data_IF_639956576439
#
_entry.id   IF_639956576439
#
_cell.length_a   1.000
_cell.length_b   1.000
_cell.length_c   1.000
_cell.angle_alpha   90.00
_cell.angle_beta   90.00
_cell.angle_gamma   90.00
#
_symmetry.space_group_name_H-M   'P 1'
#
loop_
_entity.id
_entity.type
_entity.pdbx_description
1 polymer ?
#
# COMPACT_ATOMS: atom_id res chain seq x y z
N UNK A 1 -1.95 -47.09 -2.17
CA UNK A 1 -1.00 -46.09 -1.81
C UNK A 1 -1.50 -45.08 -2.81
N UNK A 2 -2.29 -43.50 -2.08
CA UNK A 2 -3.00 -42.70 -2.69
C UNK A 2 -1.70 -41.37 -2.55
N UNK A 3 -1.39 -41.04 -3.76
CA UNK A 3 -0.34 -39.85 -4.18
C UNK A 3 -0.73 -38.39 -3.69
N UNK A 4 -0.69 -38.14 -2.35
CA UNK A 4 -1.18 -37.06 -2.03
C UNK A 4 -0.81 -35.69 -2.77
N UNK A 5 -1.73 -35.22 -2.98
CA UNK A 5 -1.08 -33.72 -3.95
C UNK A 5 -0.77 -32.55 -3.03
N UNK A 6 0.23 -32.13 -3.31
CA UNK A 6 1.30 -30.59 -2.87
C UNK A 6 -0.34 -29.82 -1.77
N UNK A 7 -0.55 -29.83 -1.07
CA UNK A 7 -1.23 -28.81 -0.14
C UNK A 7 -1.14 -27.26 -0.85
N UNK A 8 -1.62 -26.85 -1.41
CA UNK A 8 -2.07 -25.51 -1.94
C UNK A 8 -1.67 -24.92 0.03
N UNK A 9 -0.62 -24.45 0.16
CA UNK A 9 -1.00 -23.45 1.64
C UNK A 9 -1.26 -22.13 0.97
N UNK A 10 -1.89 -21.59 1.37
CA UNK A 10 -2.85 -20.32 1.36
C UNK A 10 -1.74 -19.33 1.14
N UNK A 11 -1.42 -18.09 0.81
CA UNK A 11 -0.50 -17.04 0.96
C UNK A 11 -0.60 -16.13 1.66
N UNK A 12 -0.66 -16.17 2.86
CA UNK A 12 -0.73 -15.31 3.79
C UNK A 12 -0.68 -13.74 3.46
N UNK A 13 -1.68 -13.10 2.69
CA UNK A 13 -1.29 -11.52 2.96
C UNK A 13 -0.32 -10.39 2.87
N UNK A 14 1.12 -11.40 1.79
CA UNK A 14 1.90 -10.86 1.79
C UNK A 14 2.54 -9.55 1.44
N UNK A 15 2.30 -9.12 2.37
CA UNK A 15 2.34 -7.08 1.98
C UNK A 15 4.17 -7.28 1.77
N UNK A 16 4.79 -8.14 1.60
CA UNK A 16 6.31 -8.23 1.27
C UNK A 16 7.17 -7.46 2.85
N UNK A 17 7.01 -7.82 4.04
CA UNK A 17 7.02 -7.04 5.34
C UNK A 17 6.90 -5.55 5.54
N UNK A 18 6.02 -5.06 4.51
CA UNK A 18 5.92 -3.56 5.04
C UNK A 18 5.58 -3.06 6.29
N UNK A 19 4.34 -3.97 6.56
CA UNK A 19 4.19 -3.75 8.22
C UNK A 19 4.94 -3.86 9.10
N UNK A 20 5.52 -4.98 9.20
CA UNK A 20 6.58 -5.15 10.09
C UNK A 20 8.07 -4.17 9.73
N UNK A 21 7.98 -3.29 8.68
CA UNK A 21 9.02 -2.52 8.94
C UNK A 21 7.96 -0.99 9.42
N UNK A 22 7.28 -0.54 9.21
CA UNK A 22 6.68 0.11 9.97
C UNK A 22 6.41 0.10 11.38
N UNK A 23 6.16 -1.09 12.34
CA UNK A 23 5.82 -1.30 13.47
C UNK A 23 7.09 -1.42 13.88
N UNK A 24 8.59 -1.69 13.46
CA UNK A 24 9.62 -1.37 14.25
C UNK A 24 10.03 0.29 14.34
N UNK A 25 9.18 1.15 13.86
CA UNK A 25 9.49 2.51 14.09
C UNK A 25 8.86 3.21 15.60
N UNK A 26 10.14 3.86 16.28
CA UNK A 26 9.40 4.57 17.08
C UNK A 26 8.83 5.70 17.20
N UNK A 27 8.10 6.40 18.17
CA UNK A 27 7.77 7.50 17.77
C UNK A 27 9.03 8.09 17.69
N UNK A 28 9.95 8.52 18.18
CA UNK A 28 11.44 9.22 17.23
C UNK A 28 11.46 9.22 15.84
N UNK A 29 11.45 7.97 15.36
CA UNK A 29 11.65 7.78 14.17
C UNK A 29 10.71 8.38 12.91
N UNK A 30 9.30 8.54 13.97
CA UNK A 30 8.10 8.87 12.92
C UNK A 30 8.24 10.62 12.79
N UNK A 31 8.98 11.21 14.13
CA UNK A 31 8.96 12.63 14.47
C UNK A 31 10.23 13.49 13.22
N UNK A 32 11.21 12.38 13.46
CA UNK A 32 12.45 12.92 12.68
C UNK A 32 11.95 13.12 10.88
N UNK A 33 11.82 14.47 10.84
CA UNK A 33 11.69 14.91 9.68
C UNK A 33 13.35 14.70 8.54
N UNK A 34 14.46 14.35 9.72
CA UNK A 34 15.68 13.57 9.02
C UNK A 34 16.10 12.52 8.79
N UNK A 35 15.12 11.66 9.29
CA UNK A 35 15.18 9.95 9.34
C UNK A 35 16.04 9.30 7.86
N UNK A 36 15.29 10.10 6.69
CA UNK A 36 15.51 9.94 5.16
C UNK A 36 16.04 10.68 4.46
N UNK A 37 16.45 11.65 5.34
CA UNK A 37 17.18 13.16 4.49
C UNK A 37 18.23 12.45 3.54
N UNK A 38 19.01 11.59 3.87
CA UNK A 38 20.83 12.40 3.11
C UNK A 38 20.45 10.43 2.00
N UNK A 39 18.85 9.47 2.42
CA UNK A 39 18.44 8.64 1.24
C UNK A 39 17.57 8.91 0.16
N UNK A 40 16.85 9.63 0.35
CA UNK A 40 15.83 10.54 -0.27
C UNK A 40 16.55 11.24 -1.87
N UNK A 41 17.04 10.29 -2.50
CA UNK A 41 17.72 11.12 -3.92
C UNK A 41 16.88 11.40 -4.65
N UNK A 42 17.18 12.24 -5.49
CA UNK A 42 16.35 12.70 -6.72
C UNK A 42 16.07 12.02 -7.68
N UNK A 43 14.99 12.03 -8.23
CA UNK A 43 14.60 10.28 -8.91
C UNK A 43 15.09 10.71 -10.32
N UNK A 44 15.80 9.72 -11.00
CA UNK A 44 16.22 9.75 -12.56
C UNK A 44 15.68 9.68 -13.53
N UNK A 45 15.76 10.44 -14.20
CA UNK A 45 14.83 10.26 -15.72
C UNK A 45 15.27 9.01 -16.36
N UNK A 46 16.59 7.97 -16.08
CA UNK A 46 16.52 6.96 -16.74
C UNK A 46 17.08 6.28 -15.85
N UNK A 47 17.02 4.73 -15.57
CA UNK A 47 17.55 3.68 -14.86
C UNK A 47 17.81 3.54 -15.54
N UNK A 48 18.97 2.11 -14.94
CA UNK A 48 20.23 1.94 -15.46
C UNK A 48 19.81 0.34 -15.45
N UNK A 49 18.83 -0.21 -14.35
CA UNK A 49 18.35 -1.59 -14.38
C UNK A 49 16.79 -1.47 -13.48
N UNK A 50 15.91 -2.36 -13.53
CA UNK A 50 14.92 -2.63 -12.96
C UNK A 50 14.91 -2.55 -11.38
N UNK A 51 16.04 -2.81 -10.95
CA UNK A 51 16.51 -2.73 -9.80
C UNK A 51 16.51 -1.54 -9.34
N UNK A 52 17.63 -0.91 -10.36
CA UNK A 52 17.51 0.52 -10.04
C UNK A 52 16.57 1.82 -10.05
N UNK A 53 15.64 1.31 -10.69
CA UNK A 53 14.46 1.62 -11.10
C UNK A 53 13.52 1.98 -9.19
N UNK A 54 13.21 0.45 -9.05
CA UNK A 54 12.42 0.44 -7.92
C UNK A 54 13.03 0.80 -6.51
N UNK A 55 14.11 0.68 -6.34
CA UNK A 55 15.34 0.65 -5.57
C UNK A 55 15.04 2.63 -5.42
N UNK A 56 14.86 3.34 -6.08
CA UNK A 56 15.07 4.71 -6.10
C UNK A 56 13.40 5.22 -5.23
N UNK A 57 12.16 4.27 -5.62
CA UNK A 57 11.11 4.50 -5.15
C UNK A 57 10.77 4.20 -3.51
N UNK A 58 12.04 3.02 -2.62
CA UNK A 58 11.85 2.64 -1.92
C UNK A 58 12.17 3.85 -0.55
N UNK A 59 13.04 4.78 -0.52
CA UNK A 59 13.02 5.58 0.80
C UNK A 59 12.05 6.54 0.21
N UNK A 60 11.59 7.42 -1.13
CA UNK A 60 10.70 8.52 -1.37
C UNK A 60 9.05 8.03 -0.56
N UNK A 61 8.93 6.45 -0.66
CA UNK A 61 7.65 6.09 -0.49
C UNK A 61 8.22 5.65 1.57
N UNK A 62 8.93 5.28 1.96
CA UNK A 62 8.80 5.20 3.51
C UNK A 62 9.20 6.99 4.01
N UNK A 63 9.32 7.65 3.16
CA UNK A 63 9.67 9.00 3.91
C UNK A 63 8.26 9.92 3.84
N UNK A 64 7.01 9.50 2.46
CA UNK A 64 6.00 9.71 2.61
C UNK A 64 5.22 8.91 4.03
N UNK A 65 5.40 7.72 3.98
CA UNK A 65 4.40 6.73 5.01
C UNK A 65 4.53 7.18 6.32
N UNK A 66 5.65 7.93 6.80
CA UNK A 66 6.26 8.36 7.99
C UNK A 66 6.09 9.89 8.31
N UNK A 67 5.96 10.93 6.95
CA UNK A 67 4.97 11.95 7.01
C UNK A 67 3.56 11.90 7.13
N UNK A 68 2.94 10.95 6.82
CA UNK A 68 1.52 11.06 7.04
C UNK A 68 1.07 10.36 8.06
N UNK A 69 1.92 9.50 9.01
CA UNK A 69 1.27 9.02 10.05
C UNK A 69 1.98 10.01 11.03
N UNK A 70 3.01 11.25 11.12
CA UNK A 70 3.31 12.09 11.58
C UNK A 70 2.16 12.99 11.55
N UNK A 71 1.75 13.26 10.80
CA UNK A 71 0.89 14.49 10.11
C UNK A 71 -0.57 13.44 10.95
N UNK A 72 -1.16 12.95 10.98
CA UNK A 72 -2.13 11.93 11.97
C UNK A 72 -1.73 11.94 13.40
N UNK A 73 -0.44 12.22 13.83
CA UNK A 73 -0.37 12.08 15.11
C UNK A 73 -0.55 13.26 15.64
N UNK A 74 -0.06 14.67 14.73
CA UNK A 74 -0.28 15.67 15.27
C UNK A 74 -1.73 15.98 16.19
N UNK A 75 -2.66 15.73 15.32
CA UNK A 75 -4.20 15.92 15.45
C UNK A 75 -4.86 14.60 16.20
N UNK A 76 -3.80 13.76 16.91
CA UNK A 76 -4.37 12.78 17.34
C UNK A 76 -5.42 12.96 18.24
N UNK A 77 -5.74 14.09 19.22
CA UNK A 77 -7.01 14.22 20.36
C UNK A 77 -8.11 14.20 18.79
N UNK A 78 -7.93 15.11 17.66
CA UNK A 78 -9.52 14.53 17.12
C UNK A 78 -9.10 13.19 15.97
N UNK A 79 -8.56 12.23 16.28
CA UNK A 79 -8.76 10.97 15.54
C UNK A 79 -10.15 10.04 16.34
N UNK A 80 -10.83 9.59 15.22
CA UNK A 80 -11.50 8.63 15.50
C UNK A 80 -11.04 7.81 16.71
N UNK A 81 -12.04 7.40 17.70
CA UNK A 81 -11.55 6.52 18.63
C UNK A 81 -12.60 5.60 19.38
N UNK A 82 -11.83 4.12 19.53
CA UNK A 82 -13.10 3.64 20.09
C UNK A 82 -12.65 3.04 21.47
N UNK A 83 -13.57 2.66 22.42
CA UNK A 83 -13.34 1.45 23.51
C UNK A 83 -13.11 0.33 23.55
N UNK A 84 -11.93 -0.75 23.72
CA UNK A 84 -11.88 -2.09 23.81
C UNK A 84 -12.31 -2.21 25.10
N UNK A 85 -13.34 -2.96 24.53
CA UNK A 85 -14.20 -4.04 25.90
C UNK A 85 -14.02 -5.43 26.11
N UNK A 86 -13.02 -5.81 25.14
CA UNK A 86 -12.59 -7.50 24.69
C UNK A 86 -11.47 -7.48 23.86
N UNK A 87 -10.51 -8.42 24.77
CA UNK A 87 -9.34 -8.65 23.88
C UNK A 87 -9.02 -10.22 24.22
N UNK A 88 -8.59 -10.90 22.96
CA UNK A 88 -7.91 -12.04 22.94
C UNK A 88 -7.52 -12.34 22.01
N UNK A 89 -6.68 -13.16 22.69
CA UNK A 89 -5.16 -13.59 21.27
C UNK A 89 -6.19 -14.47 20.30
N UNK A 90 -5.88 -14.54 19.03
CA UNK A 90 -6.11 -15.55 17.72
C UNK A 90 -4.74 -16.57 17.78
N UNK A 91 -5.58 -17.52 18.05
CA UNK A 91 -4.83 -19.11 17.52
C UNK A 91 -4.25 -18.77 16.46
N UNK A 92 -2.84 -19.27 16.01
CA UNK A 92 -2.47 -18.60 14.59
C UNK A 92 -0.57 -19.09 14.92
N UNK A 93 -0.46 -19.09 13.34
CA UNK A 93 1.41 -19.52 13.59
C UNK A 93 1.68 -18.86 13.87
N UNK A 94 1.31 -17.23 13.58
CA UNK A 94 1.54 -16.41 13.55
C UNK A 94 1.15 -15.47 14.68
N UNK A 95 2.77 -14.32 15.35
CA UNK A 95 2.89 -14.17 16.38
C UNK A 95 2.20 -12.93 16.56
N UNK A 96 1.50 -12.35 17.56
CA UNK A 96 0.92 -11.44 17.88
C UNK A 96 -0.51 -10.67 17.35
N UNK A 97 -1.40 -11.87 16.65
CA UNK A 97 -3.08 -11.49 16.16
C UNK A 97 -3.76 -12.22 17.17
N UNK A 98 -4.58 -10.62 17.74
CA UNK A 98 -5.56 -10.86 18.49
C UNK A 98 -7.03 -10.12 18.22
N UNK A 99 -7.99 -10.71 18.01
CA UNK A 99 -9.56 -10.21 18.35
C UNK A 99 -10.03 -9.56 19.55
N UNK A 100 -10.68 -8.32 18.78
CA UNK A 100 -11.13 -7.16 19.58
C UNK A 100 -12.49 -7.19 19.61
N UNK A 101 -13.16 -7.09 20.84
CA UNK A 101 -14.62 -6.68 21.15
C UNK A 101 -14.45 -5.05 21.29
N UNK A 102 -15.17 -4.19 20.86
CA UNK A 102 -15.22 -3.14 20.70
C UNK A 102 -16.49 -2.30 20.78
N UNK A 103 -16.89 -1.15 21.82
CA UNK A 103 -17.72 -0.15 21.43
C UNK A 103 -18.13 0.87 20.58
N UNK A 104 -18.67 1.43 20.19
CA UNK A 104 -19.07 2.29 19.42
C UNK A 104 -18.01 3.44 19.02
N UNK A 105 -17.40 3.53 17.59
CA UNK A 105 -16.57 4.57 17.27
C UNK A 105 -16.92 6.22 17.21
N UNK A 106 -16.25 6.63 18.27
CA UNK A 106 -16.77 7.94 18.87
C UNK A 106 -15.57 8.84 18.01
N UNK A 107 -16.00 9.72 17.43
CA UNK A 107 -15.84 10.95 17.16
C UNK A 107 -17.18 11.52 15.90
N UNK A 108 -17.09 13.40 15.90
CA UNK A 108 -17.97 13.68 14.91
C UNK A 108 -17.98 14.51 13.18
N UNK A 109 -16.21 14.16 13.19
CA UNK A 109 -15.96 14.58 11.99
C UNK A 109 -16.26 13.98 10.25
N UNK A 110 -17.48 13.78 10.16
CA UNK A 110 -17.69 13.19 8.85
C UNK A 110 -18.90 14.69 8.16
N UNK A 111 -19.03 15.27 7.60
CA UNK A 111 -19.47 15.94 6.80
C UNK A 111 -21.49 14.93 6.77
N UNK A 112 -21.02 13.96 6.68
CA UNK A 112 -22.48 12.91 6.30
C UNK A 112 -23.07 12.77 8.19
N UNK A 113 -22.40 12.89 9.30
CA UNK A 113 -22.65 12.98 10.48
C UNK A 113 -23.09 11.37 10.83
N UNK A 114 -22.39 10.42 10.30
CA UNK A 114 -21.34 9.16 10.33
C UNK A 114 -20.71 8.61 10.90
N UNK A 115 -20.59 7.52 11.98
CA UNK A 115 -19.25 7.57 12.35
C UNK A 115 -18.44 6.92 12.03
N UNK A 116 -16.98 7.41 11.70
CA UNK A 116 -15.93 6.25 11.46
C UNK A 116 -16.51 4.55 11.24
N UNK A 117 -16.23 4.15 10.38
CA UNK A 117 -15.84 2.48 10.52
C UNK A 117 -14.87 2.20 10.02
N UNK A 118 -14.24 1.03 10.59
CA UNK A 118 -12.81 0.11 10.62
C UNK A 118 -13.10 -0.85 8.90
N UNK A 119 -11.84 -0.56 8.11
CA UNK A 119 -11.44 -1.25 7.30
C UNK A 119 -10.31 -1.85 7.28
N UNK A 120 -9.84 -3.24 6.53
CA UNK A 120 -8.47 -3.54 6.61
C UNK A 120 -7.43 -2.36 6.38
N UNK A 121 -6.38 -2.90 7.00
CA UNK A 121 -5.45 -1.84 6.37
C UNK A 121 -5.56 -0.52 7.55
N UNK A 122 -6.31 -0.69 7.77
CA UNK A 122 -6.05 0.72 9.30
C UNK A 122 -5.24 0.57 9.82
N UNK A 123 -4.41 1.32 10.39
CA UNK A 123 -3.62 1.32 11.49
C UNK A 123 -3.78 2.68 12.21
N UNK A 124 -3.66 1.46 13.39
CA UNK A 124 -4.74 2.60 15.02
C UNK A 124 -3.39 1.99 15.99
N UNK A 125 -3.91 2.91 17.23
CA UNK A 125 -3.32 2.30 18.32
C UNK A 125 -4.10 2.12 19.06
N UNK A 126 -3.28 1.72 19.98
CA UNK A 126 -4.07 0.61 21.22
C UNK A 126 -3.61 1.26 22.25
N UNK A 127 -4.20 1.91 23.07
CA UNK A 127 -3.51 2.25 24.78
C UNK A 127 -4.29 2.29 25.62
N UNK A 128 -3.95 2.59 27.30
CA UNK A 128 -4.08 2.42 27.78
C UNK A 128 -5.01 3.64 28.66
N UNK A 129 -5.36 4.19 27.90
CA UNK A 129 -5.53 6.25 27.94
C UNK A 129 -5.86 6.89 26.98
N UNK A 130 -6.86 7.73 26.33
CA UNK A 130 -6.78 8.49 25.49
C UNK A 130 -5.75 9.98 24.91
N UNK A 131 -4.67 9.42 24.34
CA UNK A 131 -3.78 10.48 23.88
C UNK A 131 -4.53 11.83 23.43
N UNK A 132 -3.95 12.99 24.23
CA UNK A 132 -4.28 13.91 23.64
C UNK A 132 -3.26 15.12 22.62
N UNK A 133 -1.72 14.87 22.82
CA UNK A 133 -0.79 15.03 22.41
C UNK A 133 0.25 13.81 22.09
N UNK A 134 1.00 13.77 21.36
CA UNK A 134 2.22 12.58 21.11
C UNK A 134 3.06 12.87 22.33
N UNK A 135 3.11 13.99 22.77
CA UNK A 135 3.67 14.07 24.51
C UNK A 135 3.52 12.86 24.98
N UNK A 136 2.08 12.40 24.70
CA UNK A 136 1.73 11.21 26.12
C UNK A 136 1.95 9.79 25.66
N UNK A 137 2.37 9.66 24.35
CA UNK A 137 2.66 8.30 23.93
C UNK A 137 4.00 8.39 24.53
N UNK A 138 4.85 9.26 24.80
CA UNK A 138 6.32 9.32 25.56
C UNK A 138 6.37 9.32 26.70
N UNK A 139 5.06 9.34 27.81
CA UNK A 139 4.84 8.96 28.95
C UNK A 139 5.74 7.90 29.80
N UNK A 140 6.45 8.18 30.50
CA UNK A 140 6.80 6.63 31.20
C UNK A 140 5.44 6.07 32.09
N UNK A 141 5.30 4.75 32.15
CA UNK A 141 4.16 4.04 32.87
C UNK A 141 3.01 4.15 31.92
N UNK A 142 2.79 4.99 30.41
CA UNK A 142 1.68 4.47 29.95
C UNK A 142 1.91 3.22 28.61
N UNK A 143 0.89 2.59 28.53
CA UNK A 143 1.26 1.47 27.70
C UNK A 143 0.84 1.86 26.76
N UNK A 144 1.21 1.22 25.22
CA UNK A 144 0.74 1.30 23.72
C UNK A 144 1.16 0.58 22.93
N UNK A 145 0.61 0.14 21.89
CA UNK A 145 1.32 -0.51 20.60
C UNK A 145 0.36 -0.19 19.33
N UNK A 146 1.35 0.13 17.78
CA UNK A 146 0.86 -0.02 17.25
C UNK A 146 -0.12 -1.39 17.19
N UNK A 147 -1.22 -1.23 15.97
CA UNK A 147 -1.98 -2.50 15.66
C UNK A 147 -2.53 -2.39 13.93
N UNK A 148 -2.06 -2.85 13.01
CA UNK A 148 -3.34 -2.98 11.93
C UNK A 148 -4.06 -3.83 11.92
N UNK A 149 -5.29 -3.45 10.99
CA UNK A 149 -6.42 -4.32 10.92
C UNK A 149 -5.98 -4.99 9.76
N UNK A 150 -6.17 -6.56 10.32
CA UNK A 150 -6.12 -7.60 9.13
C UNK A 150 -7.77 -8.43 8.76
N UNK A 151 -8.90 -8.16 8.73
CA UNK A 151 -10.18 -8.63 8.23
C UNK A 151 -10.99 -8.23 9.70
N UNK A 152 -12.24 -7.50 9.17
CA UNK A 152 -13.60 -7.49 9.89
C UNK A 152 -14.04 -8.60 10.08
N UNK A 153 -14.55 -9.61 11.22
CA UNK A 153 -15.38 -10.44 11.17
C UNK A 153 -17.15 -10.05 11.14
N UNK A 154 -17.45 -10.77 10.05
CA UNK A 154 -18.89 -10.41 10.00
C UNK A 154 -19.46 -11.93 10.52
N UNK A 155 -19.20 -12.32 11.60
CA UNK A 155 -19.92 -13.36 12.15
C UNK A 155 -19.06 -14.48 12.59
N UNK A 156 -19.49 -14.95 13.55
CA UNK A 156 -19.39 -16.12 14.05
C UNK A 156 -19.75 -16.00 16.12
N UNK A 157 -19.00 -15.00 16.92
CA UNK A 157 -18.43 -14.70 17.86
C UNK A 157 -18.79 -13.61 18.19
N UNK A 158 -19.98 -13.02 18.86
CA UNK A 158 -21.19 -11.79 18.16
C UNK A 158 -20.54 -10.82 19.07
N UNK A 159 -19.73 -10.87 20.01
CA UNK A 159 -19.02 -9.74 20.47
C UNK A 159 -17.45 -9.13 19.64
N UNK A 160 -17.02 -10.47 19.47
CA UNK A 160 -15.12 -9.50 18.56
C UNK A 160 -15.41 -9.04 17.59
N UNK A 161 -15.54 -7.87 16.54
CA UNK A 161 -16.03 -7.23 15.85
C UNK A 161 -14.47 -6.98 14.57
N UNK A 162 -12.97 -7.14 15.59
CA UNK A 162 -12.26 -6.91 14.34
C UNK A 162 -10.79 -7.65 14.94
N UNK A 163 -10.33 -8.67 13.86
CA UNK A 163 -9.15 -8.83 14.03
C UNK A 163 -8.35 -8.23 13.73
N UNK A 164 -7.11 -7.92 14.36
CA UNK A 164 -5.60 -7.05 14.28
C UNK A 164 -4.82 -7.27 14.84
N UNK A 165 -3.41 -7.24 14.54
CA UNK A 165 -2.01 -7.32 14.21
C UNK A 165 -1.23 -6.10 15.04
N UNK A 166 -0.85 -7.00 16.14
CA UNK A 166 0.01 -5.49 17.34
C UNK A 166 1.55 -6.08 16.82
N UNK A 167 2.25 -4.70 16.87
CA UNK A 167 3.84 -4.35 16.44
C UNK A 167 4.41 -5.01 17.94
N UNK A 168 3.65 -5.44 18.50
CA UNK A 168 4.72 -6.43 20.29
C UNK A 168 3.74 -7.02 20.91
N UNK A 169 4.02 -8.10 21.42
CA UNK A 169 3.01 -8.99 21.98
C UNK A 169 2.11 -8.45 23.08
N UNK A 170 1.13 -8.66 23.36
CA UNK A 170 -0.03 -7.65 24.07
C UNK A 170 -0.04 -8.57 25.62
N UNK A 171 0.42 -8.46 26.83
CA UNK A 171 0.50 -9.19 27.46
C UNK A 171 -0.64 -8.82 28.46
N UNK A 172 -1.68 -9.19 28.44
CA UNK A 172 -3.25 -9.68 28.86
C UNK A 172 -3.23 -9.21 30.38
N UNK A 173 -2.28 -9.57 31.06
CA UNK A 173 -2.31 -9.38 32.62
C UNK A 173 -2.02 -8.00 32.93
N UNK A 174 -0.98 -6.87 32.05
CA UNK A 174 -0.58 -6.06 32.10
C UNK A 174 -2.00 -4.68 32.24
N UNK A 175 -3.15 -5.27 30.76
CA UNK A 175 -4.18 -4.08 30.79
C UNK A 175 -5.42 -4.49 31.62
N UNK A 176 -4.99 -5.90 33.05
CA UNK A 176 -6.08 -5.58 33.42
C UNK A 176 -6.67 -4.67 34.52
N UNK A 177 -7.62 -4.56 34.21
CA UNK A 177 -8.78 -3.32 34.82
C UNK A 177 -8.61 -2.11 34.26
N UNK A 178 -7.76 -1.94 33.36
CA UNK A 178 -7.51 -0.70 32.88
C UNK A 178 -8.43 -0.12 31.50
N UNK A 179 -9.22 0.77 31.19
CA UNK A 179 -9.64 1.36 30.20
C UNK A 179 -8.74 1.16 28.89
N UNK A 180 -9.21 0.18 27.94
CA UNK A 180 -8.62 0.26 26.49
C UNK A 180 -9.18 0.90 25.37
N UNK A 181 -8.14 1.70 24.88
CA UNK A 181 -8.91 2.11 23.27
C UNK A 181 -8.01 2.03 22.24
N UNK A 182 -8.78 1.88 20.77
CA UNK A 182 -8.18 2.10 20.00
C UNK A 182 -8.46 3.45 19.29
N UNK A 183 -7.15 4.34 18.39
CA UNK A 183 -7.23 5.39 18.11
C UNK A 183 -7.13 5.23 16.63
N UNK A 184 -7.66 5.87 15.68
CA UNK A 184 -7.09 5.48 13.81
C UNK A 184 -6.21 6.63 14.03
N UNK A 185 -5.16 6.09 13.01
CA UNK A 185 -4.07 7.15 12.32
C UNK A 185 -4.22 7.53 10.80
N UNK A 186 -4.63 6.06 10.32
CA UNK A 186 -4.32 6.03 8.89
C UNK A 186 -4.73 5.28 8.01
N UNK A 187 -5.16 5.03 6.85
CA UNK A 187 -5.11 3.58 6.28
C UNK A 187 -4.03 3.14 5.15
N UNK A 188 -3.12 2.22 5.43
CA UNK A 188 -2.13 1.94 4.81
C UNK A 188 -2.01 1.18 3.32
N UNK A 189 -3.09 0.88 3.55
CA UNK A 189 -3.27 -0.03 1.58
C UNK A 189 -2.95 0.72 1.00
N UNK A 190 -2.92 1.92 0.53
CA UNK A 190 -2.35 2.64 -0.90
C UNK A 190 -0.63 2.35 -0.08
N UNK A 191 -0.26 2.89 0.57
CA UNK A 191 1.26 2.51 1.03
C UNK A 191 1.82 1.10 0.48
N UNK A 192 1.10 0.17 1.53
CA UNK A 192 1.24 -1.42 0.88
C UNK A 192 1.24 -2.08 -0.37
N UNK A 193 -0.10 -1.21 -1.15
CA UNK A 193 -0.29 -1.68 -2.67
C UNK A 193 1.25 -1.25 -3.45
N UNK A 194 1.63 0.00 -2.89
CA UNK A 194 3.28 0.66 -3.58
C UNK A 194 4.24 -0.50 -3.05
N UNK A 195 4.81 -0.32 -2.05
CA UNK A 195 5.80 -1.39 -1.18
C UNK A 195 5.41 -2.82 -1.89
N UNK A 196 4.42 -3.61 -2.31
CA UNK A 196 4.03 -5.00 -3.20
C UNK A 196 4.26 -4.58 -4.23
N UNK A 197 4.24 -3.59 -5.18
CA UNK A 197 4.49 -3.41 -6.68
C UNK A 197 6.13 -2.80 -6.97
N UNK A 198 6.96 -2.55 -5.83
CA UNK A 198 8.29 -2.32 -5.80
C UNK A 198 8.57 -3.27 -5.97
N UNK A 199 8.56 -4.46 -4.62
CA UNK A 199 9.21 -6.01 -4.41
C UNK A 199 8.55 -6.83 -5.07
N UNK A 200 7.30 -6.85 -6.02
CA UNK A 200 6.84 -7.81 -6.80
C UNK A 200 7.87 -9.16 -7.46
N UNK A 201 8.21 -10.14 -6.97
CA UNK A 201 8.61 -11.00 -7.91
C UNK A 201 8.14 -10.86 -9.86
N UNK A 202 8.90 -10.87 -10.21
CA UNK A 202 8.25 -10.73 -11.64
C UNK A 202 9.13 -11.09 -12.73
N UNK A 203 8.55 -11.56 -14.09
CA UNK A 203 9.11 -11.17 -15.62
C UNK A 203 8.70 -9.96 -16.13
N UNK A 204 10.15 -8.85 -15.85
CA UNK A 204 10.46 -7.39 -15.90
C UNK A 204 10.91 -7.04 -17.64
N UNK A 205 10.89 -7.95 -18.47
CA UNK A 205 11.59 -8.02 -19.68
C UNK A 205 10.65 -6.84 -20.46
N UNK A 206 9.87 -6.35 -20.55
CA UNK A 206 9.11 -5.04 -20.89
C UNK A 206 9.79 -3.72 -20.17
N UNK A 207 9.77 -3.65 -18.73
CA UNK A 207 9.88 -2.59 -18.37
C UNK A 207 11.63 -2.63 -18.37
N UNK A 208 12.41 -3.68 -18.34
CA UNK A 208 14.06 -3.12 -19.14
C UNK A 208 13.78 -2.59 -20.20
N UNK A 209 13.21 -2.73 -21.74
CA UNK A 209 12.84 -2.06 -22.76
C UNK A 209 12.59 -1.22 -22.64
N UNK A 210 11.70 -1.01 -21.87
CA UNK A 210 11.10 0.89 -21.63
C UNK A 210 11.69 1.77 -20.48
N UNK A 211 12.05 1.30 -19.74
CA UNK A 211 13.07 2.01 -18.65
C UNK A 211 14.63 1.93 -18.78
N UNK A 212 15.37 1.15 -19.18
CA UNK A 212 16.81 0.89 -18.87
C UNK A 212 17.08 0.27 -20.18
N UNK A 213 16.65 1.18 -21.59
CA UNK A 213 17.22 1.53 -22.96
C UNK A 213 17.75 2.20 -23.14
N UNK A 214 18.91 2.40 -23.19
CA UNK A 214 19.94 3.70 -22.89
C UNK A 214 19.95 4.41 -25.17
N UNK A 215 18.86 3.76 -25.78
CA UNK A 215 18.76 4.19 -27.50
C UNK A 215 17.66 4.07 -27.49
N UNK A 216 16.75 4.90 -27.99
CA UNK A 216 15.20 5.04 -28.80
C UNK A 216 15.06 3.85 -30.02
N UNK A 217 14.18 3.03 -29.78
CA UNK A 217 13.90 2.07 -30.66
C UNK A 217 14.41 2.07 -31.85
N UNK A 218 14.61 1.73 -32.69
CA UNK A 218 15.80 1.73 -34.48
C UNK A 218 15.03 2.56 -35.49
N UNK A 219 13.70 1.91 -35.01
CA UNK A 219 12.14 3.16 -35.84
C UNK A 219 11.72 4.49 -35.49
N UNK A 220 13.09 4.54 -34.18
CA UNK A 220 12.41 6.13 -33.91
C UNK A 220 13.66 6.86 -34.99
N UNK A 221 13.93 6.66 -36.16
CA UNK A 221 14.78 7.31 -36.91
C UNK A 221 14.74 8.82 -37.50
N UNK A 222 13.69 9.83 -36.76
CA UNK A 222 13.90 10.78 -37.42
C UNK A 222 14.17 11.98 -36.44
N UNK A 223 15.11 12.78 -37.06
CA UNK A 223 16.02 14.10 -36.38
C UNK A 223 14.82 15.12 -35.92
N UNK A 224 13.24 15.15 -36.50
CA UNK A 224 12.08 16.10 -36.39
C UNK A 224 11.36 15.12 -35.17
N UNK A 225 11.59 14.33 -34.35
CA UNK A 225 10.86 14.10 -32.93
C UNK A 225 11.64 15.27 -32.19
N UNK A 226 10.82 16.47 -32.02
CA UNK A 226 10.87 17.67 -31.33
C UNK A 226 10.16 16.76 -29.96
N UNK A 227 11.06 16.61 -28.72
CA UNK A 227 10.19 16.05 -27.80
C UNK A 227 8.96 17.24 -27.44
N UNK A 228 7.39 16.59 -28.01
CA UNK A 228 6.36 16.80 -27.75
C UNK A 228 5.72 16.22 -26.24
N UNK A 229 6.49 16.62 -25.44
CA UNK A 229 5.87 16.65 -23.99
C UNK A 229 4.07 16.88 -23.70
N UNK A 230 3.55 15.79 -23.46
CA UNK A 230 2.02 15.94 -22.87
C UNK A 230 1.80 17.08 -21.82
N UNK A 231 1.14 18.11 -22.36
CA UNK A 231 0.94 19.59 -21.68
C UNK A 231 0.69 19.08 -20.12
N UNK A 232 1.28 18.77 -19.62
CA UNK A 232 0.47 18.76 -17.93
C UNK A 232 1.91 17.95 -16.74
N UNK A 233 1.75 18.17 -15.27
CA UNK A 233 2.39 17.44 -14.71
C UNK A 233 2.10 16.23 -14.71
N UNK A 234 2.82 15.64 -15.50
CA UNK A 234 2.62 13.79 -16.01
C UNK A 234 2.45 12.76 -14.69
N UNK A 235 3.60 13.58 -13.74
CA UNK A 235 3.02 13.08 -12.26
C UNK A 235 3.36 13.91 -11.32
N UNK A 236 1.86 13.56 -10.74
CA UNK A 236 1.14 14.24 -9.15
C UNK A 236 2.01 13.16 -8.34
N UNK A 237 1.79 13.23 -7.12
CA UNK A 237 2.80 11.96 -6.21
C UNK A 237 2.77 10.97 -6.32
N UNK A 238 1.37 10.17 -6.70
CA UNK A 238 1.51 8.70 -7.04
C UNK A 238 0.62 8.28 -8.19
N UNK A 239 1.79 8.34 -9.47
CA UNK A 239 0.70 7.61 -10.26
C UNK A 239 0.24 6.04 -10.63
N UNK A 240 -0.40 5.57 -9.47
CA UNK A 240 -1.01 4.69 -9.76
C UNK A 240 -2.29 4.87 -10.39
N UNK A 241 -2.81 4.19 -11.36
CA UNK A 241 -4.21 4.91 -11.70
C UNK A 241 -5.19 4.93 -11.13
N UNK A 242 -5.37 5.52 -10.31
CA UNK A 242 -6.19 6.08 -9.19
C UNK A 242 -7.55 6.23 -9.99
N UNK A 243 -8.80 5.89 -10.27
CA UNK A 243 -10.22 6.21 -11.25
C UNK A 243 -10.82 6.91 -9.84
N UNK A 244 -10.80 8.14 -9.47
CA UNK A 244 -11.86 8.79 -9.12
C UNK A 244 -13.39 7.66 -9.05
N UNK A 245 -13.91 7.46 -7.86
CA UNK A 245 -15.12 7.02 -7.32
C UNK A 245 -15.44 4.99 -7.46
N UNK A 246 -13.87 4.84 -8.00
CA UNK A 246 -13.15 3.17 -7.94
C UNK A 246 -13.74 2.71 -6.50
N UNK A 247 -14.71 1.53 -6.52
CA UNK A 247 -14.89 1.03 -5.51
C UNK A 247 -13.65 0.14 -5.23
N UNK A 248 -13.33 -0.69 -4.05
CA UNK A 248 -12.60 -1.62 -3.64
C UNK A 248 -13.46 -2.71 -3.71
N UNK A 249 -12.86 -3.92 -4.49
CA UNK A 249 -14.14 -4.69 -4.03
C UNK A 249 -13.21 -6.08 -3.42
N UNK A 250 -13.38 -7.11 -2.74
CA UNK A 250 -12.56 -8.56 -2.43
C UNK A 250 -12.91 -9.26 -3.68
N UNK A 251 -11.67 -9.76 -3.77
CA UNK A 251 -11.33 -11.30 -4.86
C UNK A 251 -12.21 -12.66 -4.47
N UNK A 252 -12.74 -13.02 -5.05
CA UNK A 252 -12.95 -14.46 -4.53
C UNK A 252 -12.44 -15.30 -3.56
N UNK A 253 -11.31 -15.14 -3.55
CA UNK A 253 -10.55 -15.73 -2.63
C UNK A 253 -10.02 -14.92 -1.23
N UNK A 254 -10.91 -13.76 -1.12
CA UNK A 254 -10.82 -12.83 0.07
C UNK A 254 -9.36 -12.46 0.73
N UNK A 255 -8.06 -12.71 0.09
CA UNK A 255 -7.11 -12.35 -0.26
C UNK A 255 -6.62 -10.78 -0.56
N UNK A 256 -6.98 -10.10 -1.57
CA UNK A 256 -6.89 -9.02 -2.09
C UNK A 256 -8.02 -8.06 -2.30
N UNK A 257 -8.14 -6.82 -2.27
CA UNK A 257 -8.73 -5.60 -2.72
C UNK A 257 -8.31 -5.62 -4.33
N UNK A 258 -9.32 -5.84 -5.23
CA UNK A 258 -9.25 -5.35 -6.42
C UNK A 258 -9.88 -3.99 -6.70
N UNK A 259 -9.98 -3.24 -7.65
CA UNK A 259 -10.79 -1.69 -7.62
C UNK A 259 -10.73 -2.56 -9.46
N UNK A 260 -12.16 -2.78 -9.78
CA UNK A 260 -12.67 -3.09 -10.68
C UNK A 260 -12.74 -2.10 -12.07
N UNK A 261 -12.68 -0.87 -11.23
CA UNK A 261 -12.53 0.41 -12.65
C UNK A 261 -11.41 0.66 -13.08
N UNK A 262 -10.07 0.31 -11.92
CA UNK A 262 -8.79 0.45 -12.60
C UNK A 262 -8.49 -0.73 -13.56
N UNK A 263 -9.05 -2.06 -12.95
CA UNK A 263 -8.94 -3.07 -14.22
C UNK A 263 -9.34 -2.67 -15.47
N UNK A 264 -10.67 -2.07 -15.87
CA UNK A 264 -10.99 -1.93 -16.78
C UNK A 264 -10.50 -1.06 -17.51
N UNK A 265 -9.41 -0.10 -16.71
CA UNK A 265 -8.99 1.34 -17.16
C UNK A 265 -7.33 0.82 -17.83
N UNK A 266 -7.07 -0.67 -17.16
CA UNK A 266 -5.96 -1.00 -17.36
C UNK A 266 -6.16 -2.21 -18.79
N UNK A 267 -7.41 -2.69 -18.81
CA UNK A 267 -7.67 -3.39 -19.82
C UNK A 267 -8.05 -2.48 -20.95
N UNK A 268 -8.36 -1.10 -21.13
CA UNK A 268 -8.59 -0.60 -22.22
C UNK A 268 -7.07 0.02 -22.75
N UNK A 269 -6.14 0.52 -21.67
CA UNK A 269 -5.11 0.98 -21.90
C UNK A 269 -4.15 -0.74 -22.57
N UNK A 270 -4.51 -1.42 -22.27
CA UNK A 270 -3.57 -3.07 -22.71
C UNK A 270 -3.86 -2.73 -24.33
N UNK A 271 -5.36 -2.79 -24.54
CA UNK A 271 -6.10 -3.24 -25.63
C UNK A 271 -5.41 -2.05 -26.51
N UNK A 272 -5.96 -0.90 -26.39
CA UNK A 272 -4.98 0.17 -27.36
C UNK A 272 -3.47 0.62 -27.67
N UNK A 273 -2.60 -0.45 -26.10
CA UNK A 273 -1.41 -0.33 -26.87
C UNK A 273 -1.07 -1.78 -27.59
N UNK A 274 -1.93 -2.53 -27.97
CA UNK A 274 -2.02 -4.14 -28.38
C UNK A 274 -2.31 -3.44 -29.83
N UNK A 275 -3.62 -2.58 -30.22
CA UNK A 275 -3.75 -2.19 -31.33
C UNK A 275 -2.71 -1.33 -31.80
N UNK A 276 -2.42 -0.88 -31.16
CA UNK A 276 -1.19 0.52 -31.75
C UNK A 276 -0.03 -0.49 -32.44
N UNK A 277 0.68 -1.47 -30.90
CA UNK A 277 1.58 -2.27 -31.95
C UNK A 277 1.31 -3.08 -33.07
N UNK A 278 0.41 -3.87 -33.35
CA UNK A 278 -0.13 -4.19 -34.82
C UNK A 278 0.13 -3.10 -35.45
N UNK A 279 -0.59 -2.24 -35.35
CA UNK A 279 -0.41 -1.70 -36.47
C UNK A 279 0.73 -1.06 -36.50
N UNK A 280 1.56 -0.44 -36.00
CA UNK A 280 3.16 -0.08 -36.37
C UNK A 280 3.78 -1.56 -36.90
N UNK A 281 3.79 -2.52 -36.63
CA UNK A 281 4.18 -3.99 -37.24
C UNK A 281 4.01 -4.07 -38.32
N UNK A 282 2.16 -4.05 -38.71
CA UNK A 282 2.02 -3.73 -40.05
C UNK A 282 2.19 -2.68 -41.17
N UNK A 283 2.59 -1.55 -40.34
CA UNK A 283 2.95 -0.30 -41.37
C UNK A 283 4.49 -0.51 -41.56
N UNK A 284 5.61 -0.94 -40.92
CA UNK A 284 6.54 -1.54 -41.09
C UNK A 284 6.80 -2.62 -42.34
N UNK A 285 6.11 -3.40 -42.26
CA UNK A 285 6.27 -4.81 -43.27
C UNK A 285 5.70 -4.26 -44.27
N UNK A 286 4.79 -3.18 -44.15
CA UNK A 286 4.44 -2.57 -45.59
C UNK A 286 5.03 -1.76 -46.14
N UNK A 287 6.33 -0.70 -45.00
CA UNK A 287 7.37 0.17 -45.96
C UNK A 287 8.41 -0.89 -46.64
N UNK A 288 9.02 -1.83 -45.76
CA UNK A 288 10.06 -2.72 -46.18
C UNK A 288 9.48 -3.66 -47.64
N UNK A 289 8.27 -4.03 -47.54
CA UNK A 289 7.44 -4.37 -48.91
C UNK A 289 7.82 -3.55 -50.34
N UNK A 290 7.63 -2.19 -49.57
CA UNK A 290 7.69 -0.71 -50.77
C UNK A 290 9.29 -0.70 -51.47
N UNK A 291 9.81 -1.06 -50.25
CA UNK A 291 11.55 -0.68 -50.21
C UNK A 291 12.40 -2.02 -51.22
N UNK A 292 12.12 -3.08 -51.16
CA UNK A 292 12.24 -4.36 -52.16
C UNK A 292 11.52 -3.76 -53.41
N UNK A 293 10.37 -3.70 -53.89
CA UNK A 293 9.68 -3.19 -55.07
C UNK A 293 10.42 -1.83 -55.80
N UNK A 294 11.58 -1.07 -55.27
CA UNK A 294 11.96 -0.13 -55.38
C UNK A 294 13.19 -0.77 -56.31
N UNK A 295 13.78 -1.75 -55.67
CA UNK A 295 15.11 -2.28 -56.43
C UNK A 295 15.46 -3.42 -58.20
N UNK A 296 13.93 -3.43 -58.81
CA UNK A 296 14.02 -3.94 -59.66
C UNK A 296 14.32 -3.08 -61.27
#
# INVERSE_FOLDING_TARGET
MMQGDPSSKKKDNDDYGFTNLIFSWSIENILDEDLYRNKVEKIAQTFQSTDHYFGSYTYPLLEETRAQLCSSMEIIHQAPYAEVIGLKEAKSDHNNLYKLAINCWKNRFTHSGEPYKTFPGDFLILSDYRPEAIKDLQRNGRMWSFVSVRTTEDGNDDDFKLKVEASKELDPTNWRNKPLFLIFLTNMIPNKRIWAALHMPGNFEILKQILCTKEDAPNVGRYDFGKKYLPGPMFGPYSFINVVGGKEQFDDEGSSYKNLAEVAVVMTILKNLHKGCVAVQLLFLFTSAKEMEGDI
#
